data_IF_543290841388
#
_entry.id   IF_543290841388
#
_cell.length_a   1.000
_cell.length_b   1.000
_cell.length_c   1.000
_cell.angle_alpha   90.00
_cell.angle_beta   90.00
_cell.angle_gamma   90.00
#
_symmetry.space_group_name_H-M   'P 1'
#
loop_
_entity.id
_entity.type
_entity.pdbx_description
1 polymer ?
#
# COMPACT_ATOMS: atom_id res chain seq x y z
N UNK A 1 21.10 15.81 24.66
CA UNK A 1 19.47 16.49 24.11
C UNK A 1 18.91 16.03 22.59
N UNK A 2 18.41 15.48 22.33
CA UNK A 2 17.61 14.60 20.94
C UNK A 2 17.01 16.28 20.18
N UNK A 3 17.52 16.72 19.51
CA UNK A 3 16.95 17.83 18.29
C UNK A 3 15.96 16.58 17.78
N UNK A 4 14.21 17.15 18.05
CA UNK A 4 13.12 16.52 17.72
C UNK A 4 13.94 17.52 16.01
N UNK A 5 14.06 17.03 14.85
CA UNK A 5 13.79 17.77 13.74
C UNK A 5 12.10 17.78 13.41
N UNK A 6 12.38 19.62 13.16
CA UNK A 6 10.60 19.77 13.10
C UNK A 6 10.28 19.70 11.62
N UNK A 7 8.86 18.38 11.39
CA UNK A 7 8.52 18.40 10.50
C UNK A 7 8.22 19.28 9.69
N UNK A 8 8.75 19.37 8.13
CA UNK A 8 8.73 20.51 7.51
C UNK A 8 7.09 20.08 6.92
N UNK A 9 6.87 21.32 6.25
CA UNK A 9 5.26 21.03 5.81
C UNK A 9 5.08 20.68 4.18
N UNK A 10 6.79 20.29 3.66
CA UNK A 10 7.06 19.57 2.43
C UNK A 10 7.53 18.25 2.58
N UNK A 11 7.99 18.11 4.23
CA UNK A 11 7.92 16.54 3.81
C UNK A 11 6.81 15.69 4.07
N UNK A 12 5.46 16.41 4.44
CA UNK A 12 4.38 16.14 4.20
C UNK A 12 3.72 15.57 2.43
N UNK A 13 4.55 16.18 2.17
CA UNK A 13 4.00 16.25 0.18
C UNK A 13 4.99 14.95 -0.37
N UNK A 14 4.14 14.71 -1.51
CA UNK A 14 4.68 13.63 -2.51
C UNK A 14 5.28 14.36 -3.69
N UNK A 15 5.63 15.60 -3.48
CA UNK A 15 6.21 16.52 -4.41
C UNK A 15 8.11 16.36 -5.15
N UNK A 16 8.15 16.10 -3.58
CA UNK A 16 9.90 15.91 -3.90
C UNK A 16 10.62 14.98 -3.33
N UNK A 17 11.57 14.06 -3.94
CA UNK A 17 12.54 12.71 -3.63
C UNK A 17 13.67 13.15 -4.12
N UNK A 18 14.36 12.78 -3.22
CA UNK A 18 16.11 12.61 -3.61
C UNK A 18 16.39 12.07 -5.41
N UNK A 19 16.08 11.21 -5.15
CA UNK A 19 15.94 10.61 -6.50
C UNK A 19 15.15 9.83 -7.56
N UNK A 20 14.96 9.85 -8.51
CA UNK A 20 13.59 9.98 -9.09
C UNK A 20 13.94 7.96 -9.53
N UNK A 21 15.33 7.81 -9.75
CA UNK A 21 15.39 6.06 -9.97
C UNK A 21 14.93 5.14 -9.09
N UNK A 22 14.94 5.70 -7.65
CA UNK A 22 14.03 5.11 -6.68
C UNK A 22 12.49 4.23 -6.93
N UNK A 23 11.52 5.21 -7.27
CA UNK A 23 10.54 4.43 -8.37
C UNK A 23 10.62 3.68 -9.27
N UNK A 24 12.13 3.23 -9.60
CA UNK A 24 11.56 2.34 -11.10
C UNK A 24 12.70 1.19 -11.16
N UNK A 25 13.43 1.53 -10.29
CA UNK A 25 14.77 0.59 -9.83
C UNK A 25 14.62 -0.63 -8.64
N UNK A 26 15.19 -1.64 -9.02
CA UNK A 26 15.31 -2.86 -7.85
C UNK A 26 16.17 -2.36 -6.68
N UNK A 27 15.66 -2.55 -5.48
CA UNK A 27 16.81 -2.75 -4.20
C UNK A 27 17.49 -3.46 -4.89
N UNK A 28 17.86 -4.38 -5.16
CA UNK A 28 18.83 -5.62 -5.27
C UNK A 28 19.75 -5.73 -6.45
N UNK A 29 19.85 -4.73 -7.19
CA UNK A 29 20.51 -4.71 -8.26
C UNK A 29 21.72 -3.12 -8.01
N UNK A 30 22.69 -3.15 -8.72
CA UNK A 30 23.22 -2.38 -9.44
C UNK A 30 22.91 -1.75 -10.42
N UNK A 31 23.34 -0.20 -10.06
CA UNK A 31 23.63 0.55 -10.81
C UNK A 31 21.52 1.11 -11.13
N UNK A 32 21.05 1.65 -12.41
CA UNK A 32 20.03 2.54 -12.47
C UNK A 32 18.70 2.10 -13.50
N UNK A 33 19.05 0.74 -14.10
CA UNK A 33 18.52 -0.15 -15.02
C UNK A 33 16.98 -0.51 -14.56
N UNK A 34 16.14 0.21 -15.44
CA UNK A 34 14.87 -0.09 -14.74
C UNK A 34 14.17 -2.14 -14.73
N UNK A 35 14.98 -2.54 -15.66
CA UNK A 35 14.61 -3.96 -16.11
C UNK A 35 14.12 -4.97 -15.43
N UNK A 36 15.30 -4.86 -13.96
CA UNK A 36 15.27 -6.10 -13.28
C UNK A 36 13.96 -5.59 -12.58
N UNK A 37 13.15 -4.62 -11.94
CA UNK A 37 11.91 -4.36 -11.29
C UNK A 37 10.80 -4.13 -12.20
N UNK A 38 11.30 -4.31 -13.30
CA UNK A 38 9.92 -4.37 -14.74
C UNK A 38 9.44 -6.32 -14.33
N UNK A 39 10.80 -6.38 -14.07
CA UNK A 39 10.24 -7.70 -14.64
C UNK A 39 9.15 -8.55 -13.14
N UNK A 40 9.87 -7.66 -11.66
CA UNK A 40 9.28 -8.06 -10.89
C UNK A 40 7.41 -7.61 -11.12
N UNK A 41 7.56 -6.64 -11.69
CA UNK A 41 6.20 -5.89 -11.56
C UNK A 41 4.93 -6.70 -12.59
N UNK A 42 6.01 -7.09 -13.50
CA UNK A 42 5.51 -8.16 -14.50
C UNK A 42 4.63 -8.88 -14.13
N UNK A 43 5.11 -9.71 -13.68
CA UNK A 43 4.40 -11.03 -12.54
C UNK A 43 3.65 -10.43 -11.57
N UNK A 44 4.34 -9.78 -10.74
CA UNK A 44 3.27 -8.86 -9.31
C UNK A 44 1.90 -8.39 -10.20
N UNK A 45 2.16 -7.93 -11.07
CA UNK A 45 0.86 -7.21 -11.92
C UNK A 45 -0.40 -8.16 -12.43
N UNK A 46 0.28 -9.38 -13.37
CA UNK A 46 -0.50 -10.41 -13.90
C UNK A 46 -1.26 -11.54 -12.53
N UNK A 47 -0.54 -11.39 -11.54
CA UNK A 47 -1.12 -11.98 -10.25
C UNK A 47 -1.85 -11.00 -9.53
N UNK A 48 -1.61 -10.00 -9.28
CA UNK A 48 -3.05 -8.90 -8.86
C UNK A 48 -3.99 -8.63 -9.99
N UNK A 49 -4.11 -8.77 -11.25
CA UNK A 49 -5.53 -8.44 -12.30
C UNK A 49 -5.78 -10.26 -11.91
N UNK A 50 -5.01 -11.51 -11.85
CA UNK A 50 -6.03 -12.57 -11.92
C UNK A 50 -6.79 -12.68 -10.78
N UNK A 51 -5.96 -12.13 -9.80
CA UNK A 51 -6.75 -12.28 -8.83
C UNK A 51 -7.98 -11.53 -8.53
N UNK A 52 -8.04 -10.48 -9.08
CA UNK A 52 -9.14 -9.15 -9.07
C UNK A 52 -10.05 -9.88 -10.25
N UNK A 53 -9.75 -10.00 -11.22
CA UNK A 53 -10.96 -11.22 -11.99
C UNK A 53 -11.27 -12.33 -11.49
N UNK A 54 -10.85 -13.42 -10.45
CA UNK A 54 -11.52 -14.44 -10.32
C UNK A 54 -12.36 -13.60 -9.45
N UNK A 55 -12.02 -12.83 -8.23
CA UNK A 55 -13.17 -12.05 -7.39
C UNK A 55 -14.03 -11.56 -8.42
N UNK A 56 -13.95 -10.74 -9.20
CA UNK A 56 -15.16 -10.27 -9.98
C UNK A 56 -15.81 -11.59 -10.63
N UNK A 57 -15.42 -12.42 -11.04
CA UNK A 57 -15.98 -14.12 -11.45
C UNK A 57 -16.87 -14.59 -10.72
N UNK A 58 -16.51 -14.51 -9.43
CA UNK A 58 -17.60 -15.25 -8.39
C UNK A 58 -18.35 -14.37 -7.76
N UNK A 59 -18.02 -13.20 -7.59
CA UNK A 59 -18.55 -12.19 -6.78
C UNK A 59 -19.18 -10.97 -7.30
N UNK A 60 -19.36 -11.49 -8.79
CA UNK A 60 -19.89 -9.87 -9.51
C UNK A 60 -21.53 -9.89 -8.59
N UNK A 61 -21.96 -8.72 -8.02
CA UNK A 61 -22.96 -8.31 -7.89
C UNK A 61 -22.81 -6.56 -7.61
N UNK A 62 -24.26 -6.15 -7.39
CA UNK A 62 -24.28 -4.54 -6.59
C UNK A 62 -23.72 -4.17 -5.57
N UNK A 63 -23.57 -5.50 -4.80
CA UNK A 63 -22.93 -5.59 -3.29
C UNK A 63 -21.38 -5.60 -3.27
N UNK A 64 -20.24 -5.57 -4.29
CA UNK A 64 -19.42 -5.87 -4.88
C UNK A 64 -18.41 -4.77 -4.04
N UNK A 65 -19.09 -3.45 -4.68
CA UNK A 65 -17.95 -2.73 -4.58
C UNK A 65 -18.34 -1.78 -2.65
N UNK A 66 -19.15 -2.21 -2.11
CA UNK A 66 -19.59 -2.01 -0.50
C UNK A 66 -18.29 -2.85 0.20
N UNK A 67 -17.70 -3.86 -0.13
CA UNK A 67 -16.56 -4.46 0.80
C UNK A 67 -15.30 -3.83 0.62
N UNK A 68 -14.54 -3.58 1.81
CA UNK A 68 -13.35 -3.32 1.97
C UNK A 68 -12.05 -3.66 1.11
N UNK A 69 -12.39 -5.28 1.06
CA UNK A 69 -11.75 -5.84 0.39
C UNK A 69 -11.48 -6.28 -0.59
N UNK A 70 -12.32 -5.72 -1.52
CA UNK A 70 -12.89 -5.17 -2.97
C UNK A 70 -12.19 -4.03 -3.34
N UNK A 71 -12.38 -2.59 -2.66
CA UNK A 71 -11.67 -1.77 -2.81
C UNK A 71 -9.95 -1.81 -2.08
N UNK A 72 -9.49 -2.79 -1.54
CA UNK A 72 -8.20 -3.56 -1.25
C UNK A 72 -7.63 -4.19 -2.72
N UNK A 73 -8.68 -4.91 -3.37
CA UNK A 73 -8.01 -5.41 -4.50
C UNK A 73 -7.93 -4.56 -5.72
N UNK A 74 -8.91 -3.60 -5.93
CA UNK A 74 -8.82 -2.31 -7.00
C UNK A 74 -7.66 -2.16 -6.51
N UNK A 75 -6.80 -1.11 -5.65
CA UNK A 75 -5.86 -0.96 -5.02
C UNK A 75 -4.88 -1.40 -5.36
N UNK A 76 -4.53 -2.29 -4.94
CA UNK A 76 -3.62 -3.26 -5.65
C UNK A 76 -3.31 -3.58 -6.49
N UNK A 77 -4.23 -3.61 -7.79
CA UNK A 77 -4.34 -3.56 -9.17
C UNK A 77 -3.66 -2.44 -9.59
N UNK A 78 -4.61 -1.26 -9.42
CA UNK A 78 -3.99 0.10 -9.46
C UNK A 78 -2.75 0.37 -9.11
N UNK A 79 -1.99 0.20 -8.23
CA UNK A 79 -0.62 -0.37 -7.57
C UNK A 79 0.60 -0.76 -8.51
N UNK A 80 0.21 -1.99 -9.17
CA UNK A 80 0.65 -2.88 -9.69
C UNK A 80 1.27 -1.84 -11.15
N UNK A 81 -0.06 -1.52 -11.65
CA UNK A 81 -0.16 -1.39 -12.97
C UNK A 81 0.63 0.09 -13.13
N UNK A 82 0.36 0.63 -12.16
CA UNK A 82 1.22 2.19 -12.12
C UNK A 82 2.21 1.99 -12.19
N UNK A 83 3.46 0.79 -11.15
CA UNK A 83 4.40 0.57 -10.79
C UNK A 83 5.20 -0.21 -12.19
N UNK A 84 4.18 -0.51 -12.76
CA UNK A 84 4.58 -1.26 -13.90
C UNK A 84 4.84 -0.26 -15.08
N UNK A 85 3.90 0.46 -15.35
CA UNK A 85 3.64 1.36 -16.47
C UNK A 85 5.00 2.67 -16.30
N UNK A 86 5.53 3.31 -15.19
CA UNK A 86 6.90 3.75 -14.45
C UNK A 86 7.91 2.90 -14.98
N UNK A 87 8.30 1.58 -14.59
CA UNK A 87 9.09 0.74 -14.79
C UNK A 87 9.55 0.82 -16.43
N UNK A 88 8.21 0.74 -16.95
CA UNK A 88 7.96 0.63 -18.37
C UNK A 88 8.46 1.47 -19.49
N UNK A 89 8.41 2.90 -18.53
CA UNK A 89 8.66 4.22 -19.19
C UNK A 89 9.71 4.83 -19.09
N UNK A 90 10.28 4.46 -17.82
CA UNK A 90 11.91 4.75 -17.67
C UNK A 90 13.02 3.69 -17.77
N UNK A 91 12.14 2.63 -18.50
CA UNK A 91 12.64 1.31 -19.43
C UNK A 91 13.73 2.39 -20.56
N UNK A 92 13.16 2.96 -21.32
CA UNK A 92 13.24 3.66 -22.66
C UNK A 92 13.29 5.26 -22.87
N UNK A 93 13.26 5.83 -21.83
CA UNK A 93 13.59 7.84 -21.58
C UNK A 93 14.82 7.25 -20.81
N UNK A 94 15.57 8.76 -21.52
CA UNK A 94 16.58 9.02 -21.08
C UNK A 94 16.77 9.85 -19.66
N UNK A 95 17.39 9.07 -19.06
CA UNK A 95 16.95 10.00 -17.48
C UNK A 95 17.22 11.16 -17.50
N UNK A 96 16.08 12.12 -16.59
CA UNK A 96 16.61 13.37 -16.94
C UNK A 96 16.37 13.73 -14.91
N UNK A 97 17.42 13.82 -14.21
CA UNK A 97 17.11 13.97 -12.74
C UNK A 97 16.46 15.49 -12.59
N UNK A 98 15.24 15.37 -11.84
CA UNK A 98 14.32 16.08 -11.41
C UNK A 98 14.19 15.94 -9.68
N UNK A 99 14.43 16.96 -9.31
CA UNK A 99 14.03 16.77 -7.70
C UNK A 99 12.27 16.51 -7.79
N UNK A 100 11.85 17.63 -8.54
CA UNK A 100 10.29 17.52 -8.84
C UNK A 100 9.68 16.55 -8.95
N UNK A 101 8.84 15.49 -8.65
CA UNK A 101 8.71 14.38 -9.40
C UNK A 101 7.43 14.79 -9.92
N UNK A 102 7.25 13.74 -11.77
CA UNK A 102 6.25 13.81 -12.45
C UNK A 102 4.94 13.88 -11.53
N UNK A 103 3.87 13.70 -12.31
CA UNK A 103 2.67 13.68 -11.97
C UNK A 103 2.19 12.18 -11.29
N UNK A 104 2.63 11.54 -12.62
CA UNK A 104 2.32 9.73 -12.66
C UNK A 104 3.36 9.16 -11.02
N UNK A 105 4.32 9.80 -11.46
CA UNK A 105 5.35 9.23 -10.13
C UNK A 105 4.44 9.18 -9.10
N UNK A 106 4.21 10.92 -8.18
CA UNK A 106 3.34 10.94 -7.11
C UNK A 106 2.20 10.15 -6.93
N UNK A 107 1.66 9.81 -7.72
CA UNK A 107 0.25 8.84 -7.65
C UNK A 107 0.79 7.42 -7.39
N UNK A 108 1.38 7.35 -8.39
CA UNK A 108 2.12 5.61 -7.63
C UNK A 108 2.32 5.44 -6.21
N UNK A 109 3.12 6.77 -5.84
CA UNK A 109 3.86 6.40 -4.29
C UNK A 109 2.68 6.71 -3.58
N UNK A 110 1.25 7.56 -3.49
CA UNK A 110 0.33 7.17 -3.30
C UNK A 110 -0.40 5.70 -2.96
N UNK A 111 -0.48 5.53 -3.93
CA UNK A 111 -0.79 4.38 -4.27
C UNK A 111 -0.42 3.45 -3.31
N UNK A 112 1.23 3.17 -3.60
CA UNK A 112 2.10 2.41 -3.11
C UNK A 112 2.27 2.44 -1.12
N UNK A 113 2.08 3.59 -1.23
CA UNK A 113 1.80 3.66 0.40
C UNK A 113 0.82 3.60 1.28
N UNK A 114 -0.92 3.93 0.36
CA UNK A 114 -1.98 3.17 0.69
C UNK A 114 -1.70 1.82 1.12
N UNK A 115 -2.44 1.25 -0.18
CA UNK A 115 -1.59 0.24 -0.57
C UNK A 115 -0.98 -1.20 0.42
N UNK A 116 0.36 -0.65 1.03
CA UNK A 116 1.30 -1.25 2.07
C UNK A 116 0.64 -1.32 2.98
N UNK A 117 -0.15 -0.60 3.59
CA UNK A 117 -0.80 -0.50 4.80
C UNK A 117 -1.90 -1.31 4.61
N UNK A 118 -2.91 -0.83 3.71
CA UNK A 118 -4.03 -1.14 3.64
C UNK A 118 -4.18 -2.93 3.20
N UNK A 119 -3.58 -3.58 2.39
CA UNK A 119 -3.53 -4.92 2.17
C UNK A 119 -3.31 -5.55 3.34
N UNK A 120 -2.54 -5.58 4.22
CA UNK A 120 -2.03 -5.87 5.24
C UNK A 120 -3.24 -5.79 6.30
N UNK A 121 -3.86 -4.52 6.49
CA UNK A 121 -5.16 -4.41 7.71
C UNK A 121 -6.14 -5.59 6.63
N UNK A 122 -6.62 -5.49 5.90
CA UNK A 122 -7.78 -6.08 4.76
C UNK A 122 -7.62 -8.26 5.89
N UNK A 123 -6.18 -7.90 5.33
CA UNK A 123 -5.68 -9.45 5.84
C UNK A 123 -5.84 -9.63 7.26
N UNK A 124 -5.20 -9.03 8.11
CA UNK A 124 -5.29 -9.19 9.19
C UNK A 124 -6.52 -8.98 9.93
N UNK A 125 -7.56 -7.78 9.55
CA UNK A 125 -9.35 -7.82 9.83
C UNK A 125 -9.66 -9.19 9.44
N UNK A 126 -9.43 -9.93 8.18
CA UNK A 126 -10.07 -11.42 7.78
C UNK A 126 -9.75 -12.50 8.90
N UNK A 127 -8.29 -12.33 8.77
CA UNK A 127 -8.43 -13.63 9.76
C UNK A 127 -8.29 -13.43 11.08
N UNK A 128 -8.77 -12.04 11.89
CA UNK A 128 -8.74 -11.75 13.18
C UNK A 128 -9.99 -11.81 13.21
N UNK A 129 -11.01 -11.09 12.57
CA UNK A 129 -12.39 -10.62 12.55
C UNK A 129 -13.01 -11.77 11.64
N UNK A 130 -13.19 -11.95 11.10
CA UNK A 130 -14.27 -12.24 9.84
C UNK A 130 -14.28 -13.85 9.62
N UNK A 131 -12.89 -14.85 9.56
CA UNK A 131 -12.29 -16.07 9.46
C UNK A 131 -13.39 -16.70 10.34
N UNK A 132 -14.27 -17.92 9.85
CA UNK A 132 -14.88 -18.70 10.18
C UNK A 132 -14.45 -20.15 9.72
N UNK A 133 -13.90 -21.13 10.27
CA UNK A 133 -13.42 -22.67 9.91
C UNK A 133 -14.88 -23.17 9.72
N UNK A 134 -15.82 -22.86 10.37
CA UNK A 134 -16.97 -24.02 10.32
C UNK A 134 -18.27 -23.43 9.25
N UNK A 135 -17.70 -22.01 8.85
CA UNK A 135 -18.29 -21.38 7.86
C UNK A 135 -17.68 -21.90 6.05
N UNK A 136 -16.12 -21.51 6.20
CA UNK A 136 -15.45 -22.83 5.27
C UNK A 136 -15.49 -24.03 4.85
N UNK A 137 -15.70 -24.78 6.40
CA UNK A 137 -16.17 -26.30 5.63
C UNK A 137 -17.73 -26.65 4.99
N UNK A 138 -18.18 -25.87 4.77
CA UNK A 138 -19.55 -26.17 4.22
C UNK A 138 -19.44 -25.49 2.57
N UNK A 139 -18.24 -24.66 2.45
CA UNK A 139 -18.15 -23.60 1.38
C UNK A 139 -17.22 -24.21 0.55
N UNK A 140 -16.45 -25.05 1.12
CA UNK A 140 -15.38 -25.81 0.59
C UNK A 140 -13.98 -25.21 0.40
N UNK A 141 -13.19 -25.87 -0.46
CA UNK A 141 -11.75 -25.48 -0.80
C UNK A 141 -11.75 -24.26 -1.80
N UNK A 142 -12.43 -24.01 -3.24
CA UNK A 142 -12.77 -23.54 -3.86
C UNK A 142 -12.76 -21.53 -3.27
N UNK A 143 -13.60 -21.78 -2.05
CA UNK A 143 -13.93 -20.73 -1.01
C UNK A 143 -13.09 -20.18 -0.81
N UNK A 144 -11.93 -21.31 0.13
CA UNK A 144 -10.96 -21.20 1.24
C UNK A 144 -9.96 -20.46 0.24
N UNK A 145 -9.49 -20.98 -0.98
CA UNK A 145 -9.01 -20.33 -2.19
C UNK A 145 -9.13 -19.45 -2.33
N UNK A 146 -10.23 -18.78 -2.84
CA UNK A 146 -10.57 -17.52 -2.82
C UNK A 146 -10.58 -16.49 -2.05
N UNK A 147 -10.50 -16.81 -0.34
CA UNK A 147 -10.23 -15.94 0.77
C UNK A 147 -8.55 -15.67 1.02
N UNK A 148 -7.85 -17.13 0.73
CA UNK A 148 -6.66 -16.87 0.63
C UNK A 148 -5.61 -16.16 -0.11
N UNK A 149 -6.49 -15.89 -1.77
CA UNK A 149 -5.80 -15.23 -2.87
C UNK A 149 -6.48 -13.73 -2.44
N UNK A 150 -7.54 -13.30 -2.37
CA UNK A 150 -7.88 -11.80 -1.91
C UNK A 150 -7.81 -11.07 -0.91
N UNK A 151 -7.21 -11.71 0.45
CA UNK A 151 -6.60 -11.15 1.09
C UNK A 151 -5.10 -11.14 1.50
N UNK A 152 -4.69 -12.56 1.25
CA UNK A 152 -3.55 -13.32 1.66
C UNK A 152 -2.07 -12.79 0.63
N UNK A 153 -2.92 -13.66 -0.59
CA UNK A 153 -2.05 -13.55 -1.81
C UNK A 153 -1.80 -12.23 -2.04
N UNK A 154 -2.80 -10.90 -2.46
CA UNK A 154 -3.24 -9.45 -2.13
C UNK A 154 -1.92 -8.91 -1.70
N UNK A 155 -2.20 -9.13 -0.04
CA UNK A 155 -1.10 -8.35 0.62
C UNK A 155 0.39 -9.11 0.52
N UNK A 156 0.98 -10.44 -0.05
CA UNK A 156 2.14 -10.61 -0.63
C UNK A 156 2.67 -10.20 -1.45
N UNK A 157 1.44 -9.63 -2.44
CA UNK A 157 1.99 -9.13 -3.66
C UNK A 157 2.60 -7.51 -3.22
N UNK A 158 2.72 -6.97 -2.32
CA UNK A 158 2.84 -5.66 -1.93
C UNK A 158 4.08 -5.71 -0.94
N UNK A 159 4.05 -6.73 -0.27
CA UNK A 159 4.93 -7.02 0.28
C UNK A 159 6.48 -7.47 -0.37
N UNK A 160 6.03 -7.88 -1.48
CA UNK A 160 7.54 -8.49 -2.63
C UNK A 160 7.73 -7.06 -3.45
N UNK A 161 6.24 -6.54 -3.73
CA UNK A 161 6.63 -5.39 -4.37
C UNK A 161 7.77 -4.10 -3.37
N UNK A 162 7.15 -3.90 -1.44
CA UNK A 162 7.91 -3.11 -1.31
C UNK A 162 9.28 -3.79 -0.54
N UNK A 163 9.59 -5.26 -0.68
CA UNK A 163 10.94 -5.81 -0.43
C UNK A 163 11.81 -5.33 -2.26
N UNK A 164 11.42 -5.63 -3.11
CA UNK A 164 11.52 -5.63 -4.43
C UNK A 164 12.22 -4.23 -4.57
N UNK A 165 11.12 -3.51 -4.61
CA UNK A 165 11.88 -1.94 -5.00
C UNK A 165 12.33 -0.84 -4.15
N UNK A 166 13.04 0.04 -5.08
CA UNK A 166 13.90 1.32 -4.10
C UNK A 166 12.35 2.36 -3.18
N UNK A 167 11.35 2.35 -3.66
CA UNK A 167 10.61 2.94 -3.25
C UNK A 167 10.48 3.07 -1.79
N UNK A 168 10.47 4.71 -1.35
CA UNK A 168 10.66 4.53 -0.24
C UNK A 168 9.48 4.84 0.80
N UNK A 169 9.12 4.38 1.74
CA UNK A 169 8.23 5.06 2.36
C UNK A 169 8.62 5.59 3.98
N UNK A 170 7.96 6.88 4.19
CA UNK A 170 8.46 7.94 5.36
C UNK A 170 7.30 8.17 6.01
N UNK A 171 7.55 8.24 7.13
CA UNK A 171 6.32 8.21 8.38
C UNK A 171 5.97 9.68 8.11
N UNK A 172 5.94 10.46 7.86
CA UNK A 172 5.46 11.76 7.23
C UNK A 172 4.61 11.29 6.32
N UNK A 173 4.07 10.28 5.75
CA UNK A 173 3.10 10.04 4.70
C UNK A 173 1.87 8.75 5.58
N UNK A 174 2.20 8.86 6.65
CA UNK A 174 1.18 8.18 7.58
C UNK A 174 -0.71 8.38 7.59
N UNK A 175 -0.70 9.41 7.55
CA UNK A 175 -1.89 10.15 6.82
C UNK A 175 -3.01 9.44 5.89
N UNK A 176 -1.96 9.07 4.76
CA UNK A 176 -2.29 8.34 3.29
C UNK A 176 -3.28 7.05 3.54
N UNK A 177 -2.67 6.15 3.92
CA UNK A 177 -4.25 4.75 4.51
C UNK A 177 -4.93 5.25 5.50
N UNK A 178 -4.60 5.98 6.54
CA UNK A 178 -5.10 6.83 7.39
C UNK A 178 -6.59 7.48 6.69
N UNK A 179 -6.23 8.19 6.04
CA UNK A 179 -7.44 8.57 4.93
C UNK A 179 -8.71 7.53 4.37
N UNK A 180 -7.74 6.41 3.94
CA UNK A 180 -8.41 5.62 3.37
C UNK A 180 -9.27 5.23 4.08
N UNK A 181 -8.70 4.45 5.45
CA UNK A 181 -9.79 3.93 6.51
C UNK A 181 -10.37 4.65 6.97
N UNK A 182 -10.48 5.64 7.37
CA UNK A 182 -11.51 6.97 7.84
C UNK A 182 -12.63 6.90 6.92
N UNK A 183 -12.32 7.00 5.70
CA UNK A 183 -13.42 7.04 4.21
C UNK A 183 -14.11 5.71 4.43
N UNK A 184 -13.79 4.91 4.18
CA UNK A 184 -14.48 3.35 4.08
C UNK A 184 -15.33 3.30 5.54
N UNK A 185 -14.76 3.73 6.96
CA UNK A 185 -15.56 3.75 7.80
C UNK A 185 -16.91 4.81 7.70
N UNK A 186 -16.48 5.97 7.26
CA UNK A 186 -17.64 7.24 7.39
C UNK A 186 -18.64 6.39 6.40
N UNK A 187 -18.20 5.85 4.49
CA UNK A 187 -18.98 5.11 3.67
C UNK A 187 -19.66 4.48 4.25
N UNK A 188 -19.23 3.45 5.04
CA UNK A 188 -20.00 2.15 5.80
C UNK A 188 -21.40 2.60 6.34
N UNK A 189 -21.04 3.90 7.43
CA UNK A 189 -21.78 4.56 8.32
C UNK A 189 -22.95 5.32 7.24
N UNK A 190 -22.67 5.94 6.36
CA UNK A 190 -23.46 6.51 4.99
C UNK A 190 -24.25 5.68 4.65
N UNK A 191 -23.68 4.69 4.28
CA UNK A 191 -24.39 3.52 3.37
C UNK A 191 -25.70 2.83 4.45
N UNK A 192 -25.16 2.48 5.69
CA UNK A 192 -26.59 2.33 6.15
C UNK A 192 -27.33 3.11 6.95
N UNK A 193 -27.13 4.53 6.99
CA UNK A 193 -28.08 5.60 6.94
C UNK A 193 -28.66 6.00 6.01
N UNK A 194 -28.13 5.40 4.73
CA UNK A 194 -29.38 5.50 3.41
C UNK A 194 -30.00 4.03 2.94
N UNK A 195 -30.00 3.48 4.13
CA UNK A 195 -30.83 1.84 4.36
C UNK A 195 -30.29 0.80 3.69
N UNK A 196 -28.82 0.79 3.04
CA UNK A 196 -28.50 0.03 2.47
C UNK A 196 -27.67 -1.53 3.51
N UNK A 197 -28.19 -2.21 2.74
CA UNK A 197 -27.89 -3.73 3.14
C UNK A 197 -26.95 -4.59 2.42
N UNK A 198 -26.40 -5.79 3.20
CA UNK A 198 -25.91 -7.00 2.71
C UNK A 198 -26.40 -7.71 1.37
N UNK A 199 -25.80 -8.91 0.71
CA UNK A 199 -26.33 -9.70 -0.36
C UNK A 199 -27.63 -10.52 0.46
N UNK A 200 -27.56 -10.88 2.07
CA UNK A 200 -28.42 -11.51 2.17
C UNK A 200 -29.72 -10.32 3.17
N UNK A 201 -29.81 -9.47 3.17
CA UNK A 201 -30.56 -8.47 3.48
C UNK A 201 -30.05 -7.95 4.95
N UNK A 202 -29.01 -8.02 5.00
CA UNK A 202 -28.83 -7.35 6.34
C UNK A 202 -28.11 -6.13 6.47
N UNK A 203 -28.22 -5.55 7.42
CA UNK A 203 -28.21 -3.80 7.33
C UNK A 203 -27.16 -3.52 7.79
N UNK A 204 -26.04 -4.45 7.67
CA UNK A 204 -24.31 -4.54 7.90
C UNK A 204 -23.38 -5.04 6.97
N UNK A 205 -22.72 -4.15 6.57
CA UNK A 205 -21.73 -4.93 4.97
C UNK A 205 -20.83 -6.09 5.91
N UNK A 206 -20.48 -5.75 7.03
CA UNK A 206 -19.88 -6.53 7.82
C UNK A 206 -20.22 -6.27 9.33
N UNK A 207 -20.41 -7.42 10.12
CA UNK A 207 -21.23 -8.20 11.17
C UNK A 207 -20.18 -7.01 12.74
N UNK A 208 -18.91 -6.81 12.11
CA UNK A 208 -17.99 -6.37 13.24
C UNK A 208 -18.08 -4.48 13.39
N UNK A 209 -18.96 -4.41 12.04
CA UNK A 209 -19.27 -2.75 11.81
C UNK A 209 -20.45 -2.73 11.85
N UNK A 210 -21.57 -3.46 12.46
CA UNK A 210 -23.06 -2.67 13.08
C UNK A 210 -23.05 -1.64 13.70
N UNK A 211 -23.33 -0.78 12.90
CA UNK A 211 -23.54 1.01 13.11
C UNK A 211 -24.92 0.84 13.76
N UNK A 212 -26.32 -0.31 14.04
CA UNK A 212 -27.10 -0.44 15.25
C UNK A 212 -26.64 -0.41 16.74
N UNK A 213 -25.28 -0.53 16.33
CA UNK A 213 -24.09 -1.03 17.79
C UNK A 213 -23.28 0.07 17.48
N UNK A 214 -23.41 1.39 17.87
CA UNK A 214 -22.82 2.41 17.79
C UNK A 214 -21.48 2.33 18.21
N UNK A 215 -21.34 2.12 19.88
CA UNK A 215 -20.36 1.46 20.57
C UNK A 215 -19.43 0.34 19.88
N UNK A 216 -19.55 -0.70 20.10
CA UNK A 216 -18.84 -1.50 19.05
C UNK A 216 -18.48 -1.21 18.31
N UNK A 217 -19.17 -0.68 16.93
CA UNK A 217 -18.45 -0.04 15.54
C UNK A 217 -17.25 1.01 16.10
N UNK A 218 -17.78 1.47 16.52
CA UNK A 218 -16.80 2.94 17.19
C UNK A 218 -15.48 2.38 17.99
N UNK A 219 -15.12 1.23 18.63
CA UNK A 219 -14.51 0.49 19.18
C UNK A 219 -13.55 -0.09 18.26
N UNK A 220 -14.06 -1.18 17.05
CA UNK A 220 -13.86 -1.69 16.06
C UNK A 220 -12.87 -0.43 15.00
N UNK A 221 -13.30 0.93 14.77
CA UNK A 221 -13.03 1.91 14.10
C UNK A 221 -11.77 2.25 14.68
N UNK A 222 -11.68 2.67 16.12
CA UNK A 222 -10.96 3.23 16.50
C UNK A 222 -9.42 2.33 16.76
N UNK A 223 -9.17 0.80 17.13
CA UNK A 223 -8.82 -0.08 17.46
C UNK A 223 -8.40 -0.42 15.80
N UNK A 224 -9.16 -0.28 14.80
CA UNK A 224 -8.23 0.03 13.28
C UNK A 224 -7.40 0.96 13.11
N UNK A 225 -7.80 2.09 13.12
CA UNK A 225 -6.64 3.31 13.18
C UNK A 225 -5.31 2.96 13.88
N UNK A 226 -5.43 2.78 15.12
CA UNK A 226 -4.47 2.51 16.01
C UNK A 226 -3.48 1.20 15.23
N UNK A 227 -4.10 0.27 14.59
CA UNK A 227 -3.80 -0.94 14.23
C UNK A 227 -2.64 -0.15 12.86
N UNK A 228 -3.79 0.48 12.07
CA UNK A 228 -2.89 1.12 11.18
C UNK A 228 -2.08 1.88 11.04
N UNK A 229 -1.89 2.64 12.37
CA UNK A 229 -0.60 3.44 12.58
C UNK A 229 0.68 2.78 13.19
N UNK A 230 0.37 1.26 13.92
CA UNK A 230 1.11 0.59 14.59
C UNK A 230 2.18 -0.11 13.28
N UNK A 231 1.02 -0.39 12.00
CA UNK A 231 1.62 -1.34 11.00
C UNK A 231 2.30 -0.24 10.07
N UNK A 232 1.83 1.16 10.06
CA UNK A 232 3.27 2.04 8.51
C UNK A 232 4.24 1.69 9.61
N UNK A 233 4.18 2.16 10.60
CA UNK A 233 5.68 2.31 11.34
C UNK A 233 6.24 0.64 11.12
N UNK A 234 5.87 -0.30 11.63
CA UNK A 234 6.85 -1.49 10.63
C UNK A 234 6.90 -1.24 9.40
N UNK A 235 6.29 -0.91 8.64
CA UNK A 235 6.19 -1.32 7.25
C UNK A 235 7.38 -0.02 6.81
N UNK A 236 7.39 1.30 7.55
CA UNK A 236 8.48 2.37 7.34
C UNK A 236 9.82 1.72 8.30
N UNK A 237 10.09 0.52 8.71
CA UNK A 237 11.11 -0.21 9.77
C UNK A 237 11.75 -1.33 8.53
N UNK A 238 10.68 -1.57 7.79
CA UNK A 238 11.33 -2.61 6.97
C UNK A 238 11.97 -2.07 5.59
N UNK A 239 11.53 -1.15 5.35
CA UNK A 239 11.57 0.30 4.43
C UNK A 239 13.23 0.39 4.31
N UNK A 240 14.11 1.06 5.80
CA UNK A 240 15.01 0.89 6.57
C UNK A 240 15.87 0.02 6.49
N UNK A 241 14.95 -0.92 6.96
CA UNK A 241 16.07 -2.43 6.92
C UNK A 241 16.23 -2.74 5.52
N UNK A 242 15.63 -3.03 4.71
CA UNK A 242 15.50 -3.46 3.29
C UNK A 242 16.84 -2.56 2.55
N UNK A 243 16.62 -1.07 2.73
CA UNK A 243 18.02 0.08 2.22
C UNK A 243 19.06 -0.10 3.41
N UNK A 244 19.33 -0.20 4.22
CA UNK A 244 20.27 -0.76 5.02
C UNK A 244 20.96 -1.95 4.45
N UNK A 245 20.19 -3.73 4.06
CA UNK A 245 20.95 -4.33 3.50
C UNK A 245 21.24 -4.40 2.39
N UNK A 246 20.51 -3.59 1.10
CA UNK A 246 21.03 -3.47 0.27
C UNK A 246 22.18 -3.12 -0.28
N UNK A 247 22.39 -1.44 0.58
CA UNK A 247 23.15 -0.75 0.83
C UNK A 247 24.65 -1.37 0.85
N UNK A 248 24.61 -2.42 1.81
CA UNK A 248 25.30 -3.13 2.59
C UNK A 248 26.51 -4.21 1.49
N UNK A 249 24.67 -5.13 1.07
CA UNK A 249 25.32 -6.38 0.40
C UNK A 249 25.78 -5.92 -1.28
N UNK A 250 24.86 -5.22 -1.38
CA UNK A 250 24.74 -5.36 -3.26
C UNK A 250 25.09 -4.20 -3.97
N UNK A 251 24.15 -2.75 -3.41
CA UNK A 251 24.66 -0.89 -4.09
C UNK A 251 25.95 -0.49 -3.43
N UNK A 252 27.09 -1.21 -2.96
CA UNK A 252 28.55 -1.11 -3.00
C UNK A 252 29.28 -1.46 -3.85
N UNK A 253 29.77 -0.27 -4.80
CA UNK A 253 30.33 -0.41 -5.54
C UNK A 253 29.94 0.52 -6.53
N UNK A 254 30.48 2.13 -6.86
CA UNK A 254 30.04 3.34 -7.48
C UNK A 254 28.78 4.27 -6.74
N UNK A 255 27.70 4.41 -5.57
CA UNK A 255 28.04 5.80 -4.95
C UNK A 255 28.22 6.59 -4.59
N UNK A 256 28.67 7.89 -5.18
CA UNK A 256 29.41 8.93 -4.47
C UNK A 256 28.86 9.48 -3.01
N UNK A 257 29.60 8.98 -2.01
CA UNK A 257 29.15 9.51 -0.60
C UNK A 257 28.45 10.36 -0.73
N UNK A 258 27.11 10.17 -0.45
CA UNK A 258 26.51 11.57 -0.03
C UNK A 258 26.86 12.68 0.87
N UNK A 259 27.09 13.67 0.45
CA UNK A 259 28.33 14.39 1.55
C UNK A 259 26.95 14.51 2.70
N UNK A 260 27.53 14.35 4.02
CA UNK A 260 26.99 15.33 5.35
C UNK A 260 26.74 16.78 4.87
N UNK A 261 25.37 16.71 4.98
CA UNK A 261 24.81 18.02 4.96
C UNK A 261 25.54 19.16 4.56
N UNK A 262 25.89 19.55 3.75
CA UNK A 262 27.02 20.77 3.39
C UNK A 262 26.19 21.77 2.15
N UNK A 263 24.73 22.19 3.04
CA UNK A 263 24.78 23.40 2.71
C UNK A 263 23.56 24.35 3.95
N UNK A 264 24.11 24.87 4.50
CA UNK A 264 23.39 25.27 6.11
C UNK A 264 25.00 27.20 5.78
N UNK A 265 25.60 26.94 5.10
CA UNK A 265 26.74 28.37 5.48
C UNK A 265 26.73 28.53 3.92
N UNK A 266 26.16 29.51 3.78
CA UNK A 266 26.72 30.60 2.54
C UNK A 266 25.05 31.45 2.09
N UNK A 267 25.10 32.28 3.49
CA UNK A 267 24.62 33.85 2.66
C UNK A 267 25.44 34.75 4.15
N UNK A 268 26.19 34.95 3.73
CA UNK A 268 27.20 35.81 4.60
C UNK A 268 28.17 36.77 3.69
N UNK A 269 27.85 37.25 2.82
CA UNK A 269 28.99 38.44 2.33
C UNK A 269 28.10 39.65 2.06
#
# INVERSE_FOLDING_TARGET
>A
MVKFRTVSLSALGVSTHDRLSDFYTSSWQRGESALPLLLVRLLLTSSALAILTWSLVEGASPYWLIYLTNWGLLLVSATMISGLALSFAFRFKKQIETTNLPWFVKSYWIFFNVTAAISIMITALYWILLYDPAAQEKLGLRALWLDISTHGLASCIIVVELFSSRTPIRLAHIYQPLFLGIWYAAFSGIYYAAGGTDRNGNVFIYAVLNWQEPRSTAIVVAGSVVAVVVLYVILWGFAVFRDKLSLTYVRTHNLPITPPDAKADRQMV
#
